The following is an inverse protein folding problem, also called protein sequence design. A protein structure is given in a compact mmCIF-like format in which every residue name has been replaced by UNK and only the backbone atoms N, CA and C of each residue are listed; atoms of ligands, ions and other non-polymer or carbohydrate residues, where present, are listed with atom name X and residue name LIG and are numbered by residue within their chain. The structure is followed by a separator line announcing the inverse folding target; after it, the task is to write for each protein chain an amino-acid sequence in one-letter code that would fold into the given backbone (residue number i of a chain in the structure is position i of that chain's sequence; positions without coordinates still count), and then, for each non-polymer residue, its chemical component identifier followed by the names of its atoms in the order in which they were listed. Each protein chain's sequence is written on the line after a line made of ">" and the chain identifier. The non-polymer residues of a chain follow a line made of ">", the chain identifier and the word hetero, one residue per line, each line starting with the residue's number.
data_IF_391601789563
#
_entry.id   IF_391601789563
#
_cell.length_a   1.000
_cell.length_b   1.000
_cell.length_c   1.000
_cell.angle_alpha   90.00
_cell.angle_beta   90.00
_cell.angle_gamma   90.00
#
_symmetry.space_group_name_H-M   'P 1'
#
loop_
_entity.id
_entity.type
_entity.pdbx_description
1 polymer ?
#
# COMPACT_ATOMS: atom_id res chain seq x y z
N UNK A 1 -23.18 16.92 7.43
CA UNK A 1 -23.16 17.09 5.95
C UNK A 1 -22.12 15.70 6.04
N UNK A 2 -22.78 14.67 4.73
CA UNK A 2 -21.62 13.50 4.04
C UNK A 2 -21.20 14.18 3.33
N UNK A 3 -19.95 14.09 3.34
CA UNK A 3 -18.99 14.42 2.55
C UNK A 3 -19.44 13.46 1.13
N UNK A 4 -19.13 14.21 0.11
CA UNK A 4 -19.32 13.40 -1.30
C UNK A 4 -18.45 12.45 -1.54
N UNK A 5 -18.00 11.19 -1.16
CA UNK A 5 -16.76 10.95 -1.11
C UNK A 5 -16.43 10.09 -3.09
N UNK A 6 -17.71 10.59 -3.88
CA UNK A 6 -17.47 9.77 -5.19
C UNK A 6 -16.44 11.17 -5.59
N UNK A 7 -17.34 12.89 -5.48
CA UNK A 7 -16.36 13.80 -6.03
C UNK A 7 -15.19 13.95 -5.34
N UNK A 8 -14.44 13.68 -4.70
CA UNK A 8 -13.41 13.94 -3.74
C UNK A 8 -13.07 12.66 -4.81
N UNK A 9 -13.24 11.43 -4.79
CA UNK A 9 -12.03 10.45 -5.86
C UNK A 9 -11.83 10.82 -6.89
N UNK A 10 -13.04 11.21 -7.70
CA UNK A 10 -13.16 12.07 -9.30
C UNK A 10 -12.43 12.83 -9.15
N UNK A 11 -12.00 13.22 -7.89
CA UNK A 11 -11.10 14.90 -8.31
C UNK A 11 -9.33 14.30 -8.02
N UNK A 12 -9.59 13.45 -7.17
CA UNK A 12 -7.70 12.50 -6.54
C UNK A 12 -7.64 11.49 -7.81
N UNK A 13 -8.46 10.96 -9.10
CA UNK A 13 -8.42 9.54 -9.27
C UNK A 13 -7.06 9.80 -9.98
N UNK A 14 -6.11 10.53 -10.20
CA UNK A 14 -4.60 10.34 -11.12
C UNK A 14 -3.67 10.08 -9.51
N UNK A 15 -3.95 11.60 -9.03
CA UNK A 15 -3.14 11.06 -7.20
C UNK A 15 -2.82 10.09 -6.86
N UNK A 16 -4.24 9.67 -6.89
CA UNK A 16 -4.85 8.57 -5.85
C UNK A 16 -3.84 6.90 -6.57
N UNK A 17 -4.10 6.42 -8.11
CA UNK A 17 -3.56 5.99 -8.93
C UNK A 17 -2.09 6.13 -9.15
N UNK A 18 -1.64 7.03 -8.86
CA UNK A 18 0.14 7.10 -9.04
C UNK A 18 0.48 6.74 -7.77
N UNK A 19 -0.04 7.13 -6.62
CA UNK A 19 0.82 6.80 -5.12
C UNK A 19 0.63 5.12 -5.43
N UNK A 20 -0.53 4.37 -5.86
CA UNK A 20 -0.61 3.43 -6.22
C UNK A 20 0.25 2.40 -7.06
N UNK A 21 1.12 3.25 -7.91
CA UNK A 21 1.76 2.92 -8.93
C UNK A 21 3.18 2.71 -8.21
N UNK A 22 3.41 3.79 -7.46
CA UNK A 22 4.88 4.42 -6.96
C UNK A 22 5.01 2.88 -5.67
N UNK A 23 3.39 2.55 -5.22
CA UNK A 23 3.49 1.36 -4.06
C UNK A 23 3.85 -0.19 -4.78
N UNK A 24 3.79 -0.31 -5.94
CA UNK A 24 3.24 -1.68 -6.63
C UNK A 24 4.69 -1.50 -7.18
N UNK A 25 5.63 -0.36 -7.43
CA UNK A 25 6.62 -0.38 -7.57
C UNK A 25 8.00 -1.39 -6.89
N UNK A 26 7.75 -1.28 -5.49
CA UNK A 26 8.27 -1.40 -4.53
C UNK A 26 8.47 -3.60 -4.44
N UNK A 27 9.35 -4.06 -4.76
CA UNK A 27 9.46 -5.66 -4.94
C UNK A 27 8.89 -6.24 -3.57
N UNK A 28 8.63 -5.84 -2.46
CA UNK A 28 8.39 -6.29 -1.43
C UNK A 28 7.59 -7.44 -1.10
N UNK A 29 9.12 -8.44 -1.51
CA UNK A 29 9.14 -9.41 -1.40
C UNK A 29 9.02 -10.55 -0.19
N UNK A 30 8.31 -10.54 1.07
CA UNK A 30 8.86 -10.51 2.14
C UNK A 30 9.59 -12.08 2.36
N UNK A 31 8.78 -13.19 1.56
CA UNK A 31 9.43 -14.26 1.94
C UNK A 31 11.19 -15.10 1.16
N UNK A 32 11.28 -13.74 0.62
CA UNK A 32 13.34 -14.22 -0.01
C UNK A 32 13.61 -12.61 0.86
N UNK A 33 15.03 -13.12 1.23
CA UNK A 33 15.44 -12.30 2.04
C UNK A 33 16.65 -11.25 0.86
N UNK A 34 16.54 -11.70 -0.21
CA UNK A 34 17.73 -10.86 -1.53
C UNK A 34 16.75 -9.14 -1.21
N UNK A 35 14.93 -9.26 -0.40
CA UNK A 35 14.57 -8.44 -0.82
C UNK A 35 14.03 -7.88 0.47
N UNK A 36 15.13 -8.11 1.67
CA UNK A 36 14.36 -7.82 2.68
C UNK A 36 14.63 -6.16 3.07
N UNK A 37 15.37 -5.32 2.44
CA UNK A 37 15.14 -3.49 1.97
C UNK A 37 14.18 -3.32 1.43
N UNK A 38 13.84 -3.71 0.20
CA UNK A 38 12.60 -3.21 -0.29
C UNK A 38 11.51 -3.84 0.60
N UNK A 39 11.20 -4.88 1.35
CA UNK A 39 10.20 -4.70 2.60
C UNK A 39 10.33 -4.00 3.08
N UNK A 40 11.26 -3.39 3.84
CA UNK A 40 11.67 -2.27 4.81
C UNK A 40 11.00 -1.47 3.87
N UNK A 41 11.45 -0.65 2.53
CA UNK A 41 11.24 0.48 1.91
C UNK A 41 9.62 0.36 1.64
N UNK A 42 9.02 -0.55 1.57
CA UNK A 42 7.59 -0.64 1.43
C UNK A 42 7.07 0.00 2.60
N UNK A 43 7.26 -0.43 3.82
CA UNK A 43 7.33 -0.32 5.02
C UNK A 43 6.93 1.56 5.29
N UNK A 44 8.11 1.92 5.27
CA UNK A 44 8.75 3.39 5.04
C UNK A 44 7.79 4.24 4.44
N UNK A 45 7.55 3.71 3.02
CA UNK A 45 6.89 4.58 2.04
C UNK A 45 5.43 4.58 2.83
N UNK A 46 4.69 2.86 2.88
CA UNK A 46 3.27 3.44 3.51
C UNK A 46 3.42 3.85 4.84
N UNK A 47 4.15 4.23 5.94
CA UNK A 47 4.24 4.77 6.61
C UNK A 47 3.99 6.65 6.12
N UNK A 48 4.51 7.13 5.70
CA UNK A 48 5.15 8.24 5.10
C UNK A 48 3.64 8.76 4.23
N UNK A 49 2.98 7.39 3.47
CA UNK A 49 1.89 7.50 2.67
C UNK A 49 0.46 8.43 3.93
N UNK A 50 0.55 7.18 5.50
CA UNK A 50 -0.30 7.09 6.32
C UNK A 50 -0.10 8.77 6.94
N UNK A 51 0.77 9.08 7.36
CA UNK A 51 1.17 10.66 7.51
C UNK A 51 0.86 11.49 6.74
N UNK A 52 1.24 11.36 5.52
CA UNK A 52 -0.08 12.68 4.47
C UNK A 52 -0.82 12.58 4.64
N UNK A 53 -1.87 11.81 4.71
CA UNK A 53 -3.28 11.20 5.07
C UNK A 53 -3.42 12.12 6.09
N UNK A 54 -2.71 12.21 7.40
CA UNK A 54 -3.12 12.96 8.64
C UNK A 54 -2.92 12.08 9.42
N UNK A 55 -2.85 10.63 9.23
CA UNK A 55 -2.30 9.88 10.93
C UNK A 55 -1.23 9.95 11.67
N UNK A 56 -1.20 9.78 12.72
CA UNK A 56 -0.02 9.51 13.23
C UNK A 56 0.46 7.96 12.98
N UNK A 57 1.88 7.71 12.13
CA UNK A 57 1.77 6.63 11.98
C UNK A 57 3.75 6.56 12.28
N UNK A 58 3.80 5.43 12.69
CA UNK A 58 5.10 4.95 12.92
C UNK A 58 5.64 3.29 12.56
N UNK A 59 6.67 3.11 12.62
CA UNK A 59 7.20 1.43 12.18
C UNK A 59 7.52 1.06 13.97
N UNK A 60 6.89 -0.28 14.15
CA UNK A 60 7.22 -1.09 15.20
C UNK A 60 8.11 -2.48 14.58
N UNK A 61 9.24 -2.16 14.97
CA UNK A 61 10.30 -2.94 14.55
C UNK A 61 9.93 -4.53 15.47
N UNK A 62 9.68 -5.79 14.63
CA UNK A 62 9.77 -7.19 15.19
C UNK A 62 10.82 -7.45 15.26
N UNK A 63 11.06 -9.26 15.04
CA UNK A 63 11.90 -10.41 14.86
C UNK A 63 12.46 -10.27 13.18
N UNK A 64 11.17 -10.07 12.21
CA UNK A 64 10.85 -10.10 10.89
C UNK A 64 11.20 -8.87 9.75
N UNK A 65 10.22 -8.85 9.47
CA UNK A 65 9.86 -7.44 8.84
C UNK A 65 9.08 -6.42 9.55
N UNK A 66 8.98 -5.34 9.71
CA UNK A 66 8.36 -4.41 10.86
C UNK A 66 7.11 -4.28 10.54
N UNK A 67 5.84 -3.70 11.24
CA UNK A 67 4.33 -3.53 11.37
C UNK A 67 4.62 -1.95 11.09
N UNK A 68 3.97 -1.60 10.46
CA UNK A 68 2.88 -0.15 10.31
C UNK A 68 2.15 0.01 10.80
N UNK A 69 2.13 0.85 11.87
CA UNK A 69 0.81 1.10 12.63
C UNK A 69 0.54 2.30 12.39
N UNK A 70 -0.69 2.94 12.19
CA UNK A 70 -1.27 3.92 11.81
C UNK A 70 -2.92 4.63 12.50
N UNK A 71 -2.59 5.83 13.28
CA UNK A 71 -3.44 5.79 14.11
C UNK A 71 -4.47 7.63 13.78
N UNK A 72 -5.34 7.71 13.73
CA UNK A 72 -6.57 8.97 13.80
C UNK A 72 -7.57 8.59 15.19
N UNK A 73 -7.57 9.66 15.99
CA UNK A 73 -8.21 9.33 17.28
C UNK A 73 -8.91 10.75 17.24
N UNK A 74 -9.11 11.49 16.56
CA UNK A 74 -10.00 12.92 16.59
C UNK A 74 -11.83 13.10 16.66
N UNK A 75 -12.05 11.90 16.45
CA UNK A 75 -13.51 11.53 16.55
C UNK A 75 -14.23 11.81 17.51
N UNK A 76 -13.26 12.10 18.66
CA UNK A 76 -14.07 12.22 20.24
C UNK A 76 -14.09 10.70 21.10
N UNK A 77 -14.39 10.71 22.49
CA UNK A 77 -14.02 9.99 23.22
C UNK A 77 -15.13 8.78 23.46
N UNK A 78 -16.33 9.29 23.15
CA UNK A 78 -17.50 8.74 22.75
C UNK A 78 -17.55 7.62 21.65
N UNK A 79 -17.09 8.18 20.54
CA UNK A 79 -16.78 7.24 19.25
C UNK A 79 -16.35 5.78 19.15
N UNK A 80 -17.03 4.96 18.44
CA UNK A 80 -15.84 3.57 18.38
C UNK A 80 -14.64 3.78 17.73
N UNK A 81 -13.57 2.86 17.95
CA UNK A 81 -12.58 2.70 17.25
C UNK A 81 -12.80 1.62 16.19
N UNK A 82 -12.52 1.77 15.19
CA UNK A 82 -12.33 0.99 13.59
C UNK A 82 -11.17 -0.02 13.72
N UNK A 83 -10.36 -0.52 13.71
CA UNK A 83 -9.39 -1.28 13.35
C UNK A 83 -9.44 -1.82 12.05
N UNK A 84 -8.87 -1.06 10.66
CA UNK A 84 -8.21 -1.91 9.55
C UNK A 84 -7.08 -2.37 9.81
N UNK A 85 -7.24 -3.53 9.04
CA UNK A 85 -6.26 -4.69 8.81
C UNK A 85 -5.37 -4.82 7.33
N UNK A 86 -4.57 -4.69 7.00
CA UNK A 86 -3.65 -5.29 5.85
C UNK A 86 -2.51 -5.58 5.73
N UNK A 87 -1.57 -6.15 4.63
CA UNK A 87 -0.47 -6.18 4.91
C UNK A 87 -0.01 -5.43 3.44
N UNK A 88 1.05 -5.36 3.38
CA UNK A 88 2.20 -4.43 2.67
C UNK A 88 3.64 -5.22 1.83
N UNK A 89 3.33 -6.39 2.07
CA UNK A 89 4.29 -7.22 1.03
C UNK A 89 3.71 -7.97 0.18
N UNK A 90 4.31 -8.62 -0.90
CA UNK A 90 3.66 -9.57 -1.94
C UNK A 90 4.31 -10.87 -1.97
N UNK A 91 4.15 -11.89 -2.79
CA UNK A 91 4.25 -13.13 -2.80
C UNK A 91 5.61 -12.91 -4.17
N UNK A 92 6.06 -14.08 -4.04
CA UNK A 92 7.21 -13.90 -5.29
C UNK A 92 6.63 -13.62 -6.99
N UNK A 93 7.28 -13.45 -7.80
CA UNK A 93 6.68 -13.08 -9.02
C UNK A 93 6.88 -14.30 -9.61
N UNK A 94 7.71 -15.02 -9.67
CA UNK A 94 7.77 -16.51 -10.66
C UNK A 94 6.92 -16.98 -11.17
N UNK A 95 6.26 -17.96 -12.10
CA UNK A 95 7.43 -17.72 -13.09
C UNK A 95 7.09 -16.52 -14.08
N UNK A 96 8.64 -15.68 -14.51
CA UNK A 96 8.36 -14.27 -14.79
C UNK A 96 7.93 -14.46 -16.19
N UNK A 97 8.59 -16.19 -16.91
CA UNK A 97 8.16 -15.58 -18.31
C UNK A 97 6.37 -16.20 -18.70
N UNK A 98 5.57 -15.87 -18.01
CA UNK A 98 4.28 -15.83 -17.74
C UNK A 98 3.48 -14.52 -17.63
N UNK A 99 4.29 -13.58 -17.05
CA UNK A 99 3.83 -12.40 -17.21
C UNK A 99 3.76 -11.56 -18.96
N UNK A 100 2.95 -10.84 -18.85
CA UNK A 100 3.12 -9.87 -20.64
C UNK A 100 3.38 -9.18 -20.09
N UNK A 101 3.65 -8.35 -18.85
CA UNK A 101 4.62 -7.13 -18.56
C UNK A 101 5.26 -7.21 -17.44
N UNK A 102 6.10 -6.51 -17.00
CA UNK A 102 7.12 -6.70 -16.05
C UNK A 102 6.30 -6.41 -14.44
N UNK A 103 6.37 -7.84 -13.64
CA UNK A 103 5.31 -7.51 -12.80
C UNK A 103 5.38 -6.51 -11.36
N UNK A 104 6.74 -5.63 -11.51
CA UNK A 104 6.71 -4.27 -10.71
C UNK A 104 6.70 -3.43 -11.48
N UNK A 105 6.17 -3.47 -12.73
CA UNK A 105 5.72 -2.19 -13.31
C UNK A 105 4.30 -2.10 -13.75
N UNK A 106 3.64 -1.19 -12.79
CA UNK A 106 1.98 -1.17 -12.34
C UNK A 106 2.08 -0.96 -14.05
N UNK A 107 1.05 -1.80 -14.98
CA UNK A 107 0.54 -1.19 -16.26
C UNK A 107 -0.82 -1.69 -16.50
N UNK A 108 -1.30 -0.67 -16.90
CA UNK A 108 -3.00 -0.02 -17.04
C UNK A 108 -3.30 -1.09 -18.96
N UNK A 109 -4.30 -1.95 -18.90
CA UNK A 109 -4.62 -2.65 -20.03
C UNK A 109 -6.30 -2.92 -20.20
N UNK A 110 -7.09 -2.07 -21.21
CA UNK A 110 -8.44 -2.55 -20.82
C UNK A 110 -8.90 -1.97 -19.55
N UNK A 111 -8.60 -0.81 -19.24
CA UNK A 111 -9.09 -0.60 -17.60
C UNK A 111 -8.91 -1.25 -16.68
N UNK A 112 -7.60 -2.18 -16.42
CA UNK A 112 -7.65 -3.01 -15.61
C UNK A 112 -6.09 -2.70 -14.92
N UNK A 113 -5.70 -2.34 -14.12
CA UNK A 113 -3.83 -2.52 -13.61
C UNK A 113 -3.71 -3.77 -13.25
N UNK A 114 -2.38 -4.25 -13.56
CA UNK A 114 -1.69 -5.34 -14.10
C UNK A 114 -0.26 -4.92 -13.46
N UNK A 115 -0.21 -5.62 -11.89
CA UNK A 115 1.23 -5.60 -11.53
C UNK A 115 1.05 -6.62 -10.09
N UNK A 116 2.27 -7.71 -9.93
CA UNK A 116 2.10 -7.89 -8.30
C UNK A 116 1.47 -7.24 -7.27
N UNK A 117 0.97 -7.42 -6.81
CA UNK A 117 0.54 -6.93 -5.35
C UNK A 117 -0.73 -6.09 -5.94
N UNK A 118 -1.64 -6.34 -7.07
CA UNK A 118 -2.09 -4.79 -7.71
C UNK A 118 -3.61 -5.41 -7.09
N UNK A 119 -3.88 -7.06 -6.50
CA UNK A 119 -5.41 -7.59 -5.87
C UNK A 119 -5.27 -7.83 -4.74
N UNK A 120 -4.05 -8.54 -4.20
CA UNK A 120 -3.65 -8.90 -3.09
C UNK A 120 -2.35 -8.05 -2.19
N UNK A 121 -2.99 -7.63 -1.09
CA UNK A 121 -4.13 -6.87 -0.53
C UNK A 121 -4.28 -5.43 -0.68
#
# INVERSE_FOLDING_TARGET
>A
MATDLTAHFDANADRIRGELFDFLRIPSVSARSEHDADTRRAAEWLRGAMQRAGLRAELLDTEGHPVVLGEWRQAGADKPTVLVYGHYDVQPAEPLELWDSPPFEPTVRDGRIYARGSVDD
#
